data_IF_448195106949
#
_entry.id   IF_448195106949
#
_cell.length_a   1.000
_cell.length_b   1.000
_cell.length_c   1.000
_cell.angle_alpha   90.00
_cell.angle_beta   90.00
_cell.angle_gamma   90.00
#
_symmetry.space_group_name_H-M   'P 1'
#
loop_
_entity.id
_entity.type
_entity.pdbx_description
1 polymer ?
#
# COMPACT_ATOMS: atom_id res chain seq x y z
N UNK A 1 33.80 11.71 5.84
CA UNK A 1 33.15 10.09 5.95
C UNK A 1 31.77 10.13 4.93
N UNK A 2 31.91 9.07 4.00
CA UNK A 2 31.25 8.67 3.18
C UNK A 2 29.83 8.27 3.90
N UNK A 3 28.62 8.67 4.04
CA UNK A 3 27.71 8.32 4.64
C UNK A 3 27.11 6.84 3.53
N UNK A 4 27.89 5.95 4.36
CA UNK A 4 27.08 4.73 3.75
C UNK A 4 25.82 4.78 3.66
N UNK A 5 25.01 4.85 1.84
CA UNK A 5 23.80 4.88 1.92
C UNK A 5 23.29 3.29 2.14
N UNK A 6 22.79 3.05 2.99
CA UNK A 6 22.09 1.67 3.67
C UNK A 6 21.10 1.42 2.41
N UNK A 7 21.33 0.48 1.62
CA UNK A 7 20.81 -0.20 0.80
C UNK A 7 19.33 -0.57 1.23
N UNK A 8 18.49 0.16 0.58
CA UNK A 8 16.99 -0.49 0.50
C UNK A 8 16.96 -1.67 -0.07
N UNK A 9 16.16 -2.84 0.74
CA UNK A 9 15.55 -3.89 -0.26
C UNK A 9 15.23 -3.75 -1.11
N UNK A 10 15.11 -4.46 -2.55
CA UNK A 10 14.39 -4.13 -3.32
C UNK A 10 12.77 -4.49 -3.30
N UNK A 11 12.49 -5.37 -2.59
CA UNK A 11 11.08 -5.30 -2.30
C UNK A 11 10.31 -4.47 -0.91
N UNK A 12 11.65 -3.62 -0.44
CA UNK A 12 10.97 -2.26 0.51
C UNK A 12 10.87 -0.99 -0.60
N UNK A 13 12.14 -0.98 -2.21
CA UNK A 13 12.24 -0.11 -2.95
C UNK A 13 10.95 0.53 -3.40
N UNK A 14 10.23 1.37 -3.63
CA UNK A 14 9.08 2.23 -3.63
C UNK A 14 9.61 2.69 -5.63
N UNK A 15 10.37 3.14 -5.87
CA UNK A 15 10.53 2.94 -7.23
C UNK A 15 10.18 1.56 -8.32
N UNK A 16 10.56 0.65 -7.75
CA UNK A 16 10.18 -0.35 -8.38
C UNK A 16 8.86 -1.46 -7.47
N UNK A 17 8.49 -0.73 -6.86
CA UNK A 17 6.91 -1.13 -6.48
C UNK A 17 6.03 -1.74 -7.44
N UNK A 18 5.69 -0.23 -8.48
CA UNK A 18 4.94 -0.69 -9.69
C UNK A 18 5.64 -1.48 -10.65
N UNK A 19 6.55 -1.83 -10.90
CA UNK A 19 6.92 -2.42 -12.20
C UNK A 19 6.29 -3.38 -12.57
N UNK A 20 5.90 -4.35 -11.80
CA UNK A 20 4.98 -5.86 -12.59
C UNK A 20 3.44 -5.17 -13.00
N UNK A 21 3.28 -4.04 -12.72
CA UNK A 21 1.65 -3.77 -12.79
C UNK A 21 1.78 -2.95 -14.25
N UNK A 22 0.33 -3.87 -15.23
CA UNK A 22 0.43 -2.96 -16.20
C UNK A 22 0.19 -2.30 -16.68
N UNK A 23 0.44 -1.73 -17.77
CA UNK A 23 1.09 0.27 -17.74
C UNK A 23 -0.76 0.78 -17.62
N UNK A 24 -2.17 -0.35 -18.33
CA UNK A 24 -2.84 0.38 -18.04
C UNK A 24 -3.77 0.50 -17.09
N UNK A 25 -3.16 -0.41 -15.96
CA UNK A 25 -3.90 0.00 -14.29
C UNK A 25 -3.41 1.16 -13.93
N UNK A 26 -1.92 1.32 -14.65
CA UNK A 26 -1.48 2.72 -14.00
C UNK A 26 -1.70 3.81 -14.45
N UNK A 27 -2.13 3.81 -16.04
CA UNK A 27 -2.98 5.24 -16.59
C UNK A 27 -4.41 4.86 -15.87
N UNK A 28 -5.39 4.26 -15.47
CA UNK A 28 -6.81 4.11 -14.75
C UNK A 28 -6.61 4.69 -13.40
N UNK A 29 -5.11 4.32 -12.61
CA UNK A 29 -4.88 5.21 -11.45
C UNK A 29 -4.90 6.67 -11.28
N UNK A 30 -4.28 6.86 -12.50
CA UNK A 30 -3.47 8.13 -13.20
C UNK A 30 -4.69 8.93 -12.89
N UNK A 31 -5.63 8.31 -13.88
CA UNK A 31 -6.32 9.16 -14.29
C UNK A 31 -7.95 8.62 -13.02
N UNK A 32 -7.61 9.04 -11.71
CA UNK A 32 -8.48 8.53 -10.80
C UNK A 32 -9.12 7.51 -11.16
N UNK A 33 -10.14 6.86 -12.04
CA UNK A 33 -10.74 5.92 -12.34
C UNK A 33 -10.63 4.38 -11.29
N UNK A 34 -9.27 4.55 -10.87
CA UNK A 34 -8.69 3.29 -9.73
C UNK A 34 -8.76 3.93 -8.07
N UNK A 35 -9.42 4.09 -7.40
CA UNK A 35 -8.82 3.91 -6.35
C UNK A 35 -8.01 3.00 -5.46
N UNK A 36 -6.79 3.54 -5.67
CA UNK A 36 -5.75 3.02 -5.63
C UNK A 36 -5.61 2.75 -3.33
N UNK A 37 -5.80 3.75 -2.78
CA UNK A 37 -5.86 3.81 -1.68
C UNK A 37 -6.56 2.81 -1.05
N UNK A 38 -8.42 2.47 -1.48
CA UNK A 38 -9.00 1.72 -1.39
C UNK A 38 -8.79 0.04 -1.57
N UNK A 39 -7.42 0.35 -2.77
CA UNK A 39 -6.92 -1.57 -3.03
C UNK A 39 -5.94 -1.84 -1.82
N UNK A 40 -5.02 -0.73 -1.47
CA UNK A 40 -4.11 -0.95 -0.32
C UNK A 40 -5.13 -1.41 0.95
N UNK A 41 -5.91 -0.41 1.24
CA UNK A 41 -6.39 -0.99 2.89
C UNK A 41 -7.27 -2.33 2.44
N UNK A 42 -7.53 -2.84 1.81
CA UNK A 42 -8.15 -4.15 1.27
C UNK A 42 -6.89 -5.03 1.11
N UNK A 43 -5.91 -4.78 1.00
CA UNK A 43 -4.73 -5.90 0.67
C UNK A 43 -4.02 -6.20 2.49
N UNK A 44 -4.26 -4.78 3.48
CA UNK A 44 -3.62 -4.55 4.20
C UNK A 44 -4.85 -5.21 5.47
N UNK A 45 -6.55 -5.06 4.61
CA UNK A 45 -7.39 -5.52 6.13
C UNK A 45 -7.41 -7.59 6.07
N UNK A 46 -7.12 -7.82 4.46
CA UNK A 46 -6.80 -9.33 4.19
C UNK A 46 -6.25 -9.95 4.80
N UNK A 47 -4.94 -9.09 4.78
CA UNK A 47 -3.63 -9.67 5.71
C UNK A 47 -3.70 -9.67 7.44
N UNK A 48 -5.22 -8.72 7.80
CA UNK A 48 -5.36 -8.98 9.22
C UNK A 48 -4.25 -8.12 9.89
N UNK A 49 -3.88 -7.21 9.60
CA UNK A 49 -2.85 -6.32 10.04
C UNK A 49 -3.06 -5.01 10.21
N UNK A 50 -2.86 -4.24 11.62
CA UNK A 50 -2.59 -2.83 11.28
C UNK A 50 -1.36 -1.95 11.01
N UNK A 51 -1.51 -0.69 11.06
CA UNK A 51 -0.51 0.12 11.07
C UNK A 51 1.07 0.44 11.64
N UNK A 52 0.85 -0.72 12.53
CA UNK A 52 1.87 -1.28 13.52
C UNK A 52 2.74 -2.52 13.04
N UNK A 53 2.13 -3.12 11.51
CA UNK A 53 2.38 -4.58 11.23
C UNK A 53 1.47 -5.62 12.61
N UNK A 54 1.15 -5.20 12.97
CA UNK A 54 0.67 -6.18 14.25
C UNK A 54 -0.84 -6.89 13.69
N UNK A 55 -0.83 -7.72 13.73
CA UNK A 55 -1.96 -9.37 13.84
C UNK A 55 -3.14 -8.97 14.97
N UNK A 56 -4.29 -8.11 14.29
CA UNK A 56 -5.25 -7.45 14.80
C UNK A 56 -6.85 -8.63 14.10
N UNK A 57 -6.56 -9.62 13.11
CA UNK A 57 -6.98 -10.45 12.59
C UNK A 57 -8.42 -9.28 11.41
N UNK A 58 -8.63 -10.17 10.33
CA UNK A 58 -9.48 -9.50 9.34
C UNK A 58 -10.45 -8.92 9.46
N UNK A 59 -11.44 -9.04 10.19
CA UNK A 59 -13.15 -8.58 10.80
C UNK A 59 -12.19 -6.74 11.65
N UNK A 60 -11.12 -6.86 12.08
CA UNK A 60 -10.69 -5.60 12.95
C UNK A 60 -10.31 -4.80 12.11
N UNK A 61 -9.47 -6.05 11.31
CA UNK A 61 -8.55 -4.81 10.18
C UNK A 61 -9.41 -3.65 9.21
N UNK A 62 -10.71 -4.80 8.62
CA UNK A 62 -11.27 -4.22 7.85
C UNK A 62 -11.58 -2.41 8.88
N UNK A 63 -12.51 -2.95 9.69
CA UNK A 63 -12.66 -1.24 10.33
C UNK A 63 -11.40 -0.65 10.56
N UNK A 64 -10.30 -1.01 11.28
CA UNK A 64 -9.11 -0.34 11.43
C UNK A 64 -8.42 0.68 10.28
N UNK A 65 -8.31 -0.15 8.98
CA UNK A 65 -8.31 0.76 7.98
C UNK A 65 -9.32 1.90 7.44
N UNK A 66 -10.54 2.01 7.55
CA UNK A 66 -11.62 3.11 7.36
C UNK A 66 -11.24 4.44 7.89
N UNK A 67 -9.84 4.48 9.14
CA UNK A 67 -9.24 5.78 9.44
C UNK A 67 -8.89 6.52 8.36
N UNK A 68 -8.03 5.60 7.24
CA UNK A 68 -7.10 6.39 5.98
C UNK A 68 -8.49 6.43 4.80
N UNK A 69 -9.55 5.94 4.96
CA UNK A 69 -10.35 6.37 4.17
C UNK A 69 -10.30 8.62 3.85
N UNK A 70 -9.76 8.66 2.68
CA UNK A 70 -10.07 10.32 2.63
C UNK A 70 -11.10 10.59 2.31
N UNK A 71 -12.26 11.97 2.85
CA UNK A 71 -12.75 12.40 2.62
C UNK A 71 -12.73 12.68 0.92
N UNK A 72 -14.03 12.76 0.53
CA UNK A 72 -14.31 12.79 -0.85
C UNK A 72 -14.28 14.44 -0.92
#
# INVERSE_FOLDING_TARGET
>A
MKKEMEEIPDELNPDLMLNTIASELLIKIAKGEIDIQKLVRKQLSDRGIDDQRNWIGPDKARKYWEKYKMPV
#
